data_IF_532651866495
#
_entry.id   IF_532651866495
#
_cell.length_a   1.000
_cell.length_b   1.000
_cell.length_c   1.000
_cell.angle_alpha   90.00
_cell.angle_beta   90.00
_cell.angle_gamma   90.00
#
_symmetry.space_group_name_H-M   'P 1'
#
loop_
_entity.id
_entity.type
_entity.pdbx_description
1 polymer ?
#
# COMPACT_ATOMS: atom_id res chain seq x y z
N UNK A 1 -75.22 27.29 -52.64
CA UNK A 1 -74.89 28.25 -52.72
C UNK A 1 -72.95 28.71 -52.88
N UNK A 2 -73.13 29.45 -54.27
CA UNK A 2 -71.07 29.34 -54.37
C UNK A 2 -70.68 30.10 -53.65
N UNK A 3 -69.22 29.57 -53.14
CA UNK A 3 -68.11 30.60 -52.66
C UNK A 3 -67.89 31.82 -52.84
N UNK A 4 -68.47 32.20 -54.12
CA UNK A 4 -68.63 33.22 -54.81
C UNK A 4 -68.77 35.05 -53.84
N UNK A 5 -67.81 35.51 -52.83
CA UNK A 5 -68.14 36.79 -52.28
C UNK A 5 -67.68 36.25 -50.67
N UNK A 6 -67.23 35.04 -50.42
CA UNK A 6 -66.81 34.99 -48.91
C UNK A 6 -65.39 34.72 -48.80
N UNK A 7 -64.50 35.45 -47.90
CA UNK A 7 -63.40 35.56 -47.37
C UNK A 7 -62.59 34.06 -47.77
N UNK A 8 -61.05 34.46 -48.31
CA UNK A 8 -60.46 33.30 -48.94
C UNK A 8 -60.27 32.77 -47.83
N UNK A 9 -61.07 31.12 -47.42
CA UNK A 9 -59.85 29.94 -46.10
C UNK A 9 -58.18 30.49 -45.54
N UNK A 10 -57.89 30.67 -44.82
CA UNK A 10 -56.59 30.33 -44.06
C UNK A 10 -56.28 29.32 -44.91
N UNK A 11 -54.76 28.74 -45.42
CA UNK A 11 -54.60 27.31 -45.53
C UNK A 11 -54.72 27.27 -44.75
N UNK A 12 -53.71 25.62 -44.31
CA UNK A 12 -54.01 24.36 -43.62
C UNK A 12 -52.24 25.30 -42.82
N UNK A 13 -52.28 25.93 -41.42
CA UNK A 13 -51.05 26.01 -41.23
C UNK A 13 -50.58 24.67 -40.62
N UNK A 14 -49.04 24.09 -41.33
CA UNK A 14 -48.51 23.78 -40.05
C UNK A 14 -47.65 24.16 -38.66
N UNK A 15 -47.55 23.91 -37.74
CA UNK A 15 -46.94 24.41 -36.56
C UNK A 15 -45.80 23.29 -36.42
N UNK A 16 -44.62 24.02 -36.73
CA UNK A 16 -43.23 22.84 -36.04
C UNK A 16 -42.58 23.75 -34.38
N UNK A 17 -43.30 23.29 -33.45
CA UNK A 17 -42.64 23.51 -32.15
C UNK A 17 -41.12 23.80 -32.05
N UNK A 18 -40.29 23.41 -33.23
CA UNK A 18 -38.84 23.20 -32.85
C UNK A 18 -37.83 24.15 -33.59
N UNK A 19 -38.85 24.45 -35.00
CA UNK A 19 -38.34 26.10 -35.64
C UNK A 19 -37.33 26.61 -34.66
N UNK A 20 -35.67 27.21 -35.31
CA UNK A 20 -35.27 28.33 -34.31
C UNK A 20 -34.72 27.63 -32.83
N UNK A 21 -34.88 26.37 -32.45
CA UNK A 21 -34.52 25.81 -30.90
C UNK A 21 -33.63 24.85 -31.47
N UNK A 22 -33.40 24.43 -33.13
CA UNK A 22 -32.32 23.03 -33.28
C UNK A 22 -31.43 23.46 -32.69
N UNK A 23 -30.32 24.44 -33.29
CA UNK A 23 -29.07 24.68 -32.68
C UNK A 23 -28.76 24.99 -31.61
N UNK A 24 -29.73 25.67 -30.52
CA UNK A 24 -29.32 25.79 -28.84
C UNK A 24 -30.07 24.01 -28.46
N UNK A 25 -30.38 22.91 -29.02
CA UNK A 25 -30.54 21.66 -28.46
C UNK A 25 -29.48 20.99 -28.79
N UNK A 26 -29.01 21.01 -30.31
CA UNK A 26 -27.99 20.06 -30.28
C UNK A 26 -26.82 20.61 -29.67
N UNK A 27 -26.20 22.16 -29.23
CA UNK A 27 -25.27 22.40 -28.54
C UNK A 27 -25.61 21.87 -27.26
N UNK A 28 -26.38 21.96 -26.66
CA UNK A 28 -26.85 21.37 -25.11
C UNK A 28 -26.62 19.53 -24.94
N UNK A 29 -26.89 19.27 -26.27
CA UNK A 29 -26.67 17.74 -25.79
C UNK A 29 -25.24 17.41 -26.29
N UNK A 30 -24.38 18.23 -26.98
CA UNK A 30 -23.31 18.19 -26.91
C UNK A 30 -22.40 18.80 -25.87
N UNK A 31 -22.79 19.90 -25.00
CA UNK A 31 -22.03 20.20 -23.82
C UNK A 31 -22.63 18.99 -22.63
N UNK A 32 -23.79 19.11 -22.69
CA UNK A 32 -24.08 17.25 -21.69
C UNK A 32 -22.86 16.25 -22.00
N UNK A 33 -22.31 16.05 -23.23
CA UNK A 33 -21.54 14.85 -23.51
C UNK A 33 -20.60 15.03 -23.33
N UNK A 34 -20.02 16.32 -23.35
CA UNK A 34 -18.35 16.62 -22.86
C UNK A 34 -18.27 16.89 -21.58
N UNK A 35 -19.19 17.08 -20.44
CA UNK A 35 -18.90 16.38 -18.74
C UNK A 35 -18.41 15.63 -18.25
N UNK A 36 -18.91 13.91 -19.02
CA UNK A 36 -17.80 12.80 -18.50
C UNK A 36 -16.49 12.99 -19.07
N UNK A 37 -16.59 13.55 -20.20
CA UNK A 37 -15.12 14.06 -20.50
C UNK A 37 -14.16 14.38 -20.13
N UNK A 38 -14.53 16.03 -19.47
CA UNK A 38 -13.90 16.77 -18.65
C UNK A 38 -13.71 16.26 -17.13
N UNK A 39 -14.78 15.55 -16.91
CA UNK A 39 -14.43 14.67 -15.46
C UNK A 39 -12.94 13.34 -15.79
N UNK A 40 -13.39 12.76 -16.90
CA UNK A 40 -12.24 11.69 -17.43
C UNK A 40 -10.56 12.46 -16.86
N UNK A 41 -10.70 14.01 -17.79
CA UNK A 41 -9.32 14.30 -17.97
C UNK A 41 -9.12 15.25 -16.57
N UNK A 42 -10.00 15.90 -15.97
CA UNK A 42 -9.46 16.17 -14.39
C UNK A 42 -8.87 15.06 -13.91
N UNK A 43 -9.62 14.04 -14.16
CA UNK A 43 -9.42 12.48 -13.25
C UNK A 43 -8.27 12.14 -13.15
N UNK A 44 -7.76 11.63 -14.44
CA UNK A 44 -6.45 11.68 -15.14
C UNK A 44 -5.57 12.11 -14.85
N UNK A 45 -5.64 13.78 -15.21
CA UNK A 45 -4.33 14.49 -14.09
C UNK A 45 -4.50 14.74 -12.80
N UNK A 46 -5.67 14.25 -12.12
CA UNK A 46 -5.31 14.52 -10.70
C UNK A 46 -4.56 12.57 -10.58
N UNK A 47 -4.87 11.93 -10.64
CA UNK A 47 -4.25 10.10 -10.79
C UNK A 47 -2.46 10.30 -11.21
N UNK A 48 -2.49 11.18 -12.87
CA UNK A 48 -0.65 11.25 -12.97
C UNK A 48 -0.35 12.09 -12.04
N UNK A 49 -1.04 13.08 -11.84
CA UNK A 49 0.28 14.18 -10.35
C UNK A 49 0.09 13.38 -9.50
N UNK A 50 -0.54 12.76 -9.04
CA UNK A 50 -0.64 11.64 -7.83
C UNK A 50 0.59 11.12 -7.70
N UNK A 51 0.41 10.24 -8.88
CA UNK A 51 1.57 9.08 -9.27
C UNK A 51 3.07 9.98 -9.50
N UNK A 52 2.87 11.02 -10.15
CA UNK A 52 3.92 12.40 -10.31
C UNK A 52 4.76 12.67 -8.84
N UNK A 53 3.42 13.36 -8.10
CA UNK A 53 3.98 13.37 -6.38
C UNK A 53 4.30 12.49 -5.88
N UNK A 54 4.36 11.23 -5.95
CA UNK A 54 5.17 10.07 -5.50
C UNK A 54 6.31 9.47 -5.97
N UNK A 55 6.94 10.17 -7.32
CA UNK A 55 7.90 9.55 -8.45
C UNK A 55 8.25 11.54 -8.59
N UNK A 56 8.03 12.27 -8.81
CA UNK A 56 8.77 13.25 -8.92
C UNK A 56 10.30 13.46 -8.48
N UNK A 57 11.18 13.47 -8.71
CA UNK A 57 12.33 14.21 -8.57
C UNK A 57 12.26 15.96 -8.18
N UNK A 58 11.49 16.45 -8.41
CA UNK A 58 11.47 17.57 -7.97
C UNK A 58 11.25 17.86 -6.44
N UNK A 59 10.85 16.78 -5.88
CA UNK A 59 11.42 17.26 -4.28
C UNK A 59 12.80 17.71 -3.21
N UNK A 60 13.64 17.59 -4.61
CA UNK A 60 15.05 18.18 -4.19
C UNK A 60 14.64 19.46 -3.68
N UNK A 61 14.17 19.81 -3.69
CA UNK A 61 13.42 21.24 -3.17
C UNK A 61 12.46 21.05 -1.92
N UNK A 62 12.82 20.10 -1.31
CA UNK A 62 12.63 19.75 0.34
C UNK A 62 13.58 20.11 0.41
N UNK A 63 14.34 21.24 0.47
CA UNK A 63 15.46 21.85 0.80
C UNK A 63 14.78 22.16 2.60
N UNK A 64 15.66 21.89 3.61
CA UNK A 64 16.28 22.84 4.61
C UNK A 64 14.05 23.16 5.63
N UNK A 65 13.36 22.29 5.62
CA UNK A 65 12.53 22.64 6.80
C UNK A 65 12.91 21.20 7.74
N UNK A 66 14.41 21.50 8.11
CA UNK A 66 14.07 21.27 9.90
C UNK A 66 13.27 21.71 10.39
N UNK A 67 12.20 20.52 10.83
CA UNK A 67 10.90 20.89 11.67
C UNK A 67 11.57 21.21 13.22
N UNK A 68 11.25 22.57 13.31
CA UNK A 68 11.51 23.47 14.60
C UNK A 68 13.32 23.23 15.22
N UNK A 69 14.12 24.50 15.34
CA UNK A 69 14.69 24.56 15.88
C UNK A 69 15.03 24.59 17.23
N UNK A 70 13.42 24.16 17.89
CA UNK A 70 13.16 24.14 18.96
C UNK A 70 12.98 22.59 19.56
N UNK A 71 13.56 21.80 18.79
CA UNK A 71 13.17 19.91 18.77
C UNK A 71 13.95 19.48 20.31
N UNK A 72 14.24 19.22 20.66
CA UNK A 72 15.34 18.43 21.65
C UNK A 72 16.13 17.59 21.01
N UNK A 73 17.39 18.21 21.18
CA UNK A 73 18.33 17.64 20.14
C UNK A 73 18.95 15.87 20.48
N UNK A 74 17.72 15.64 20.79
CA UNK A 74 17.82 14.00 20.53
C UNK A 74 17.01 13.36 19.74
N UNK A 75 15.98 13.89 19.02
CA UNK A 75 15.66 13.60 18.15
C UNK A 75 15.70 14.19 16.84
N UNK A 76 16.00 13.12 15.90
CA UNK A 76 16.13 13.03 14.53
C UNK A 76 14.63 12.38 13.60
N UNK A 77 14.53 13.44 13.08
CA UNK A 77 13.35 13.40 11.99
C UNK A 77 13.76 14.05 10.49
N UNK A 78 12.77 12.88 9.25
CA UNK A 78 13.61 13.27 8.06
C UNK A 78 11.77 12.85 6.80
N UNK A 79 11.48 13.87 5.98
CA UNK A 79 10.89 13.97 5.37
C UNK A 79 11.60 12.71 4.34
N UNK A 80 10.68 11.51 4.15
CA UNK A 80 10.77 10.41 2.80
C UNK A 80 9.42 10.04 2.30
N UNK A 81 9.97 9.15 1.38
CA UNK A 81 8.57 8.59 0.64
C UNK A 81 8.50 6.86 1.17
N UNK A 82 7.10 6.38 1.58
CA UNK A 82 7.30 5.21 2.07
C UNK A 82 6.97 4.51 0.63
N UNK A 83 7.86 4.01 0.16
CA UNK A 83 7.30 3.06 -0.61
C UNK A 83 6.72 1.38 -0.75
N UNK A 84 5.30 1.46 -0.87
CA UNK A 84 4.26 -0.02 -0.28
C UNK A 84 4.41 -0.89 -1.53
N UNK A 85 4.07 -0.40 -2.48
CA UNK A 85 3.84 -1.87 -3.64
C UNK A 85 4.87 -1.13 -5.06
N UNK A 86 5.02 -1.70 -6.12
CA UNK A 86 5.20 -0.55 -7.57
C UNK A 86 4.27 0.53 -7.74
N UNK A 87 2.86 -0.09 -7.67
CA UNK A 87 2.66 1.23 -8.23
C UNK A 87 1.92 2.23 -7.09
N UNK A 88 2.24 2.35 -5.82
CA UNK A 88 1.94 2.81 -4.51
C UNK A 88 2.92 3.12 -3.72
N UNK A 89 3.27 4.70 -3.31
CA UNK A 89 4.05 5.56 -2.57
C UNK A 89 3.46 6.12 -1.82
N UNK A 90 3.78 6.80 -0.60
CA UNK A 90 3.21 7.87 0.42
C UNK A 90 4.81 8.38 0.58
N UNK A 91 3.99 9.73 1.08
CA UNK A 91 4.55 10.71 1.57
C UNK A 91 4.58 10.66 3.13
N UNK A 92 6.23 10.18 3.58
CA UNK A 92 5.93 10.17 5.31
C UNK A 92 6.87 10.80 6.09
N UNK A 93 6.79 11.33 7.62
CA UNK A 93 7.67 11.73 8.02
C UNK A 93 8.42 10.29 9.21
N UNK A 94 9.84 10.21 8.97
CA UNK A 94 10.30 9.17 10.27
C UNK A 94 11.20 9.40 11.01
N UNK A 95 10.29 9.53 12.08
CA UNK A 95 11.13 9.66 13.50
C UNK A 95 12.10 8.98 14.35
N UNK A 96 12.82 9.44 14.51
CA UNK A 96 13.57 8.42 16.01
C UNK A 96 13.71 8.59 17.20
N UNK A 97 13.16 7.80 18.21
CA UNK A 97 13.35 8.19 19.35
C UNK A 97 14.14 6.66 20.09
N UNK A 98 14.63 6.34 21.34
CA UNK A 98 15.08 5.46 21.39
C UNK A 98 14.76 4.21 21.50
N UNK A 99 15.37 3.33 20.94
CA UNK A 99 14.45 1.91 20.87
C UNK A 99 13.21 2.43 19.75
N UNK A 100 12.81 3.42 19.57
CA UNK A 100 11.22 3.11 18.21
C UNK A 100 11.91 4.30 17.61
N UNK A 101 11.92 3.50 16.27
CA UNK A 101 11.32 4.17 14.67
C UNK A 101 9.76 4.33 14.29
N UNK A 102 9.56 5.52 13.84
CA UNK A 102 8.19 5.95 13.90
C UNK A 102 7.65 6.70 12.85
N UNK A 103 6.79 6.04 11.85
CA UNK A 103 6.57 6.31 10.53
C UNK A 103 4.59 6.73 10.59
N UNK A 104 5.27 8.64 10.45
CA UNK A 104 3.56 9.07 10.63
C UNK A 104 3.59 9.92 9.00
N UNK A 105 2.52 9.95 9.24
CA UNK A 105 2.00 11.22 7.71
C UNK A 105 2.41 12.95 8.32
N UNK A 106 2.91 13.44 7.50
CA UNK A 106 3.41 14.93 7.43
C UNK A 106 2.21 15.75 8.15
N UNK A 107 1.02 15.67 8.17
CA UNK A 107 -0.09 15.82 8.87
C UNK A 107 -1.17 14.96 8.94
N UNK A 108 -0.98 14.00 10.09
CA UNK A 108 -2.06 13.68 10.91
C UNK A 108 -1.15 12.35 11.45
N UNK A 109 -1.87 11.32 11.24
CA UNK A 109 -1.67 9.95 12.45
C UNK A 109 -0.18 9.42 12.14
N UNK A 110 -0.20 9.00 13.11
CA UNK A 110 0.97 7.44 13.03
C UNK A 110 0.30 6.28 12.25
N UNK A 111 1.33 5.80 10.94
CA UNK A 111 0.89 4.78 10.32
C UNK A 111 2.05 3.73 10.65
N UNK A 112 2.91 4.02 11.43
CA UNK A 112 3.74 2.32 12.09
C UNK A 112 4.82 2.81 13.28
N UNK A 113 4.83 1.99 13.97
CA UNK A 113 5.88 2.60 14.76
C UNK A 113 6.39 0.60 14.44
N UNK A 114 7.88 0.82 14.70
CA UNK A 114 8.86 -0.54 14.71
C UNK A 114 9.83 0.10 15.65
N UNK A 115 9.39 -0.47 16.74
CA UNK A 115 10.07 -0.93 18.57
C UNK A 115 11.14 -2.22 18.21
N UNK A 116 12.17 -1.73 18.65
CA UNK A 116 13.48 -2.29 18.28
C UNK A 116 13.46 -3.13 20.19
N UNK A 117 14.01 -4.83 19.52
CA UNK A 117 14.18 -5.59 20.94
C UNK A 117 15.66 -5.59 21.80
N UNK A 118 15.69 -5.71 22.85
CA UNK A 118 17.00 -5.98 23.28
C UNK A 118 17.86 -6.77 22.19
N UNK A 119 19.10 -6.32 21.94
CA UNK A 119 19.93 -7.07 21.34
C UNK A 119 19.48 -6.90 19.28
N UNK A 120 18.80 -6.11 18.97
CA UNK A 120 18.35 -6.12 17.83
C UNK A 120 19.26 -5.95 16.46
N UNK A 121 18.90 -7.12 15.78
CA UNK A 121 19.87 -7.11 14.90
C UNK A 121 19.35 -6.98 13.49
N UNK A 122 19.42 -6.10 13.49
CA UNK A 122 19.32 -4.67 11.65
C UNK A 122 19.62 -4.87 10.72
N UNK A 123 19.10 -5.62 9.35
CA UNK A 123 20.10 -5.56 8.64
C UNK A 123 18.80 -4.14 7.60
N UNK A 124 20.22 -3.65 6.98
CA UNK A 124 19.56 -1.87 6.09
C UNK A 124 19.85 -2.37 4.41
N UNK A 125 19.38 -2.62 3.81
CA UNK A 125 20.10 -2.49 2.02
C UNK A 125 19.81 -1.52 1.73
N UNK A 126 20.66 -0.49 1.09
CA UNK A 126 20.49 0.67 0.67
C UNK A 126 21.20 1.40 -0.63
N UNK A 127 20.28 2.35 -1.41
CA UNK A 127 21.11 1.67 -2.89
C UNK A 127 22.59 2.56 -2.96
N UNK A 128 22.91 1.89 -4.14
CA UNK A 128 24.36 2.58 -5.05
C UNK A 128 24.14 3.66 -4.78
N UNK A 129 25.63 4.72 -4.41
CA UNK A 129 25.61 5.60 -4.60
C UNK A 129 25.78 6.25 -5.85
N UNK A 130 24.88 7.27 -6.11
CA UNK A 130 24.76 7.68 -7.68
C UNK A 130 23.59 6.84 -8.41
N UNK A 131 23.05 5.79 -7.77
CA UNK A 131 21.80 5.50 -8.14
C UNK A 131 20.57 5.87 -8.71
N UNK A 132 20.38 5.78 -10.20
CA UNK A 132 19.32 6.20 -10.86
C UNK A 132 19.02 7.87 -10.21
N UNK A 133 18.86 8.50 -10.80
CA UNK A 133 18.44 10.32 -9.95
C UNK A 133 16.77 10.22 -10.27
N UNK A 134 16.36 9.19 -10.91
CA UNK A 134 14.75 9.26 -10.84
C UNK A 134 14.00 8.26 -10.19
N UNK A 135 15.04 7.79 -8.85
CA UNK A 135 14.09 7.22 -7.72
C UNK A 135 14.39 7.37 -6.59
N UNK A 136 15.93 8.11 -6.67
CA UNK A 136 16.55 8.55 -5.11
C UNK A 136 17.13 7.53 -4.35
N UNK A 137 17.48 7.51 -3.34
CA UNK A 137 18.42 6.45 -2.84
C UNK A 137 17.02 5.77 -1.79
N UNK A 138 17.11 4.59 -2.12
CA UNK A 138 16.11 3.70 -1.16
C UNK A 138 16.99 3.22 0.04
N UNK A 139 16.05 2.29 0.81
CA UNK A 139 16.34 2.05 2.34
C UNK A 139 15.28 1.59 2.55
N UNK A 140 15.53 -0.13 2.28
CA UNK A 140 15.16 -1.17 3.03
C UNK A 140 15.84 -1.44 4.24
N UNK A 141 14.79 -1.64 5.07
CA UNK A 141 14.82 -1.94 6.54
C UNK A 141 14.27 -2.91 6.95
N UNK A 142 14.84 -4.39 7.23
CA UNK A 142 14.54 -5.02 7.93
C UNK A 142 14.77 -5.89 9.39
N UNK A 143 13.43 -5.70 9.90
CA UNK A 143 13.84 -6.55 11.43
C UNK A 143 13.00 -7.73 11.31
N UNK A 144 13.33 -8.74 12.17
CA UNK A 144 12.94 -10.13 12.46
C UNK A 144 11.59 -10.01 12.58
N UNK A 145 10.14 -11.23 12.12
CA UNK A 145 9.43 -11.06 12.52
C UNK A 145 7.90 -9.81 12.76
N UNK A 146 8.71 -8.34 11.47
CA UNK A 146 7.54 -7.78 11.35
C UNK A 146 7.92 -7.92 9.23
N UNK A 147 6.97 -6.95 8.81
CA UNK A 147 7.14 -6.61 7.50
C UNK A 147 8.45 -5.52 7.10
N UNK A 148 8.77 -5.70 5.87
CA UNK A 148 9.59 -5.08 5.50
C UNK A 148 9.15 -3.11 5.80
N UNK A 149 10.47 -2.25 5.82
CA UNK A 149 10.29 -0.97 5.58
C UNK A 149 11.20 -0.46 4.21
N UNK A 150 10.45 0.61 3.28
CA UNK A 150 11.13 0.48 2.52
C UNK A 150 11.01 2.39 2.19
N UNK A 151 12.30 3.13 2.23
CA UNK A 151 12.09 4.23 2.35
C UNK A 151 12.82 5.15 1.27
N UNK A 152 12.40 5.50 0.33
CA UNK A 152 13.26 6.15 -0.34
C UNK A 152 13.74 7.84 0.36
N UNK A 153 14.78 8.01 0.35
CA UNK A 153 14.97 9.16 0.63
C UNK A 153 15.05 10.67 -0.06
N UNK A 154 15.28 11.99 0.53
CA UNK A 154 15.43 12.81 -0.47
C UNK A 154 16.10 12.88 -1.36
N UNK A 155 17.67 12.34 -1.12
CA UNK A 155 18.55 12.71 -1.73
C UNK A 155 20.47 11.64 -1.05
N UNK A 156 20.67 11.02 -1.57
CA UNK A 156 22.25 10.17 -1.44
C UNK A 156 22.90 11.04 -0.04
N UNK A 157 22.71 12.71 0.13
CA UNK A 157 23.32 13.21 1.07
C UNK A 157 22.76 12.63 2.60
N UNK A 158 21.27 12.24 2.78
CA UNK A 158 20.41 12.23 3.99
C UNK A 158 20.98 10.81 4.45
N UNK A 159 21.35 10.06 2.98
CA UNK A 159 21.59 8.53 3.72
C UNK A 159 22.96 8.04 4.86
N UNK A 160 23.66 8.51 4.80
CA UNK A 160 24.83 8.52 6.16
C UNK A 160 23.88 9.09 7.39
N UNK A 161 23.52 10.35 7.31
CA UNK A 161 22.87 11.16 8.61
C UNK A 161 21.59 9.85 8.91
N UNK A 162 20.51 9.61 8.24
CA UNK A 162 19.89 8.38 8.68
C UNK A 162 20.20 6.70 9.09
N UNK A 163 21.57 6.23 8.62
CA UNK A 163 22.44 5.26 9.10
C UNK A 163 22.42 5.80 10.43
N UNK A 164 23.68 6.74 10.69
CA UNK A 164 24.00 6.77 12.03
C UNK A 164 22.92 6.96 12.83
N UNK A 165 21.49 7.79 12.83
CA UNK A 165 20.61 7.94 13.70
C UNK A 165 20.02 6.41 14.25
N UNK A 166 19.78 5.92 13.03
CA UNK A 166 18.87 4.32 13.14
C UNK A 166 20.08 3.67 13.84
N UNK A 167 21.36 4.15 14.11
CA UNK A 167 22.55 3.34 15.00
C UNK A 167 22.14 3.96 16.29
N UNK A 168 22.27 5.34 16.34
CA UNK A 168 22.33 5.64 17.74
C UNK A 168 20.96 5.00 18.36
N UNK A 169 19.98 4.62 17.56
CA UNK A 169 18.57 4.79 18.15
C UNK A 169 18.72 2.95 19.02
N UNK A 170 19.60 2.58 18.48
CA UNK A 170 19.70 0.87 19.06
C UNK A 170 20.30 0.96 20.18
N UNK A 171 21.73 1.74 19.93
CA UNK A 171 22.77 1.90 20.61
C UNK A 171 22.43 1.98 22.16
N UNK A 172 21.29 2.48 22.64
CA UNK A 172 20.88 2.12 24.07
C UNK A 172 20.32 0.67 24.45
N UNK A 173 19.85 -0.44 23.31
CA UNK A 173 19.58 -1.62 23.42
C UNK A 173 20.44 -2.34 22.87
N UNK A 174 21.82 -2.32 23.38
CA UNK A 174 22.93 -3.29 22.49
C UNK A 174 22.76 -3.65 20.84
N UNK A 175 21.66 -3.07 20.45
CA UNK A 175 21.55 -3.47 19.06
C UNK A 175 22.35 -2.91 17.72
N UNK A 176 22.49 -4.10 16.80
CA UNK A 176 23.20 -3.51 15.63
C UNK A 176 22.71 -3.35 14.61
N UNK A 177 23.45 -2.39 13.67
CA UNK A 177 23.15 -1.92 12.53
C UNK A 177 24.22 -2.73 11.52
N UNK A 178 23.49 -3.58 10.36
CA UNK A 178 24.16 -3.76 9.34
C UNK A 178 23.75 -3.49 7.86
N UNK A 179 24.49 -2.69 7.12
CA UNK A 179 24.21 -1.98 6.08
C UNK A 179 25.00 -2.63 4.83
N UNK A 180 24.08 -2.28 4.14
CA UNK A 180 24.18 -3.34 2.31
C UNK A 180 23.95 -2.57 1.47
N UNK A 181 24.93 -2.08 0.77
CA UNK A 181 24.60 -1.22 -0.64
C UNK A 181 23.86 -2.68 -1.76
N UNK A 182 22.96 -2.05 -2.44
CA UNK A 182 22.52 -2.80 -2.73
C UNK A 182 21.97 -2.00 -4.27
N UNK A 183 21.43 -2.94 -5.97
CA UNK A 183 20.67 -2.12 -7.25
C UNK A 183 19.75 -1.98 -5.97
N UNK A 184 19.01 -0.54 -7.08
CA UNK A 184 17.24 -0.25 -6.91
C UNK A 184 16.51 -1.52 -6.66
N UNK A 185 16.87 -2.16 -7.96
CA UNK A 185 15.64 -3.16 -8.42
C UNK A 185 15.72 -4.18 -7.82
N UNK A 186 17.03 -4.76 -7.25
CA UNK A 186 17.06 -5.95 -6.28
C UNK A 186 16.36 -5.75 -5.03
N UNK A 187 16.90 -4.59 -4.41
CA UNK A 187 16.48 -4.07 -3.02
C UNK A 187 14.73 -3.89 -3.28
N UNK A 188 14.62 -3.30 -4.25
CA UNK A 188 12.71 -3.34 -4.47
C UNK A 188 12.31 -4.85 -4.35
N UNK A 189 12.61 -5.59 -5.35
CA UNK A 189 12.26 -7.06 -5.68
C UNK A 189 12.51 -7.70 -4.34
N UNK A 190 13.39 -7.97 -2.97
CA UNK A 190 13.79 -8.33 -1.90
C UNK A 190 12.75 -7.70 -1.21
N UNK A 191 12.16 -6.64 -0.83
CA UNK A 191 11.31 -6.35 0.29
C UNK A 191 9.71 -6.75 0.14
N UNK A 192 9.68 -7.12 1.61
CA UNK A 192 8.46 -7.93 1.77
C UNK A 192 7.63 -6.63 2.22
N UNK A 193 6.97 -6.57 1.92
CA UNK A 193 6.19 -5.32 2.19
C UNK A 193 4.84 -5.62 2.92
N UNK A 194 4.13 -4.59 3.76
CA UNK A 194 2.50 -5.27 4.27
C UNK A 194 1.99 -5.87 3.58
N UNK A 195 1.45 -5.20 2.10
CA UNK A 195 0.92 -5.54 0.91
C UNK A 195 1.38 -6.72 0.27
N UNK A 196 2.50 -6.84 -0.51
CA UNK A 196 3.07 -7.98 -0.29
C UNK A 196 2.50 -9.26 0.33
N UNK A 197 3.05 -8.97 1.49
CA UNK A 197 3.22 -10.28 2.33
C UNK A 197 1.67 -10.54 2.42
N UNK A 198 0.97 -9.43 2.59
CA UNK A 198 -0.63 -9.80 2.53
C UNK A 198 -1.40 -10.48 1.61
N UNK A 199 -1.02 -10.11 0.32
CA UNK A 199 -1.41 -10.80 -1.18
C UNK A 199 -0.74 -12.39 -0.98
N UNK A 200 0.63 -12.47 -0.52
CA UNK A 200 1.53 -13.78 -0.22
C UNK A 200 0.39 -14.70 0.64
N UNK A 201 -0.12 -14.28 1.63
CA UNK A 201 -1.02 -14.59 2.55
C UNK A 201 -2.69 -15.07 2.03
N UNK A 202 -2.77 -14.42 1.56
CA UNK A 202 -4.27 -14.36 0.89
C UNK A 202 -4.21 -15.65 -0.23
N UNK A 203 -3.43 -15.24 -0.73
CA UNK A 203 -3.03 -16.70 -2.03
C UNK A 203 -3.20 -17.80 -0.88
N UNK A 204 -2.14 -18.05 -0.36
CA UNK A 204 -1.53 -19.08 0.71
C UNK A 204 -3.12 -19.26 1.16
N UNK A 205 -3.55 -18.79 1.55
CA UNK A 205 -5.22 -19.14 2.92
C UNK A 205 -6.15 -19.64 1.74
N UNK A 206 -6.84 -19.27 0.27
CA UNK A 206 -7.12 -19.41 -0.80
C UNK A 206 -6.93 -20.92 -1.45
N UNK A 207 -5.17 -21.22 -1.03
CA UNK A 207 -5.08 -22.48 -2.15
C UNK A 207 -4.74 -23.77 -1.24
N UNK A 208 -4.63 -23.36 0.18
CA UNK A 208 -5.16 -24.29 1.14
C UNK A 208 -6.32 -24.78 1.10
N UNK A 209 -7.03 -23.86 1.52
CA UNK A 209 -8.64 -24.19 1.90
C UNK A 209 -9.20 -24.82 0.23
N UNK A 210 -9.06 -24.81 -0.21
CA UNK A 210 -8.91 -25.30 -1.95
C UNK A 210 -8.64 -27.08 -1.44
N UNK A 211 -7.57 -27.11 -1.16
CA UNK A 211 -6.98 -28.37 -0.65
C UNK A 211 -7.76 -29.37 0.23
N UNK A 212 -8.05 -28.11 1.79
CA UNK A 212 -8.81 -28.95 2.76
C UNK A 212 -10.56 -29.49 2.55
N UNK A 213 -10.50 -29.00 1.62
CA UNK A 213 -11.86 -29.00 1.28
C UNK A 213 -12.06 -30.03 -0.19
N UNK A 214 -11.36 -30.13 -0.68
CA UNK A 214 -11.14 -30.41 -2.34
C UNK A 214 -12.11 -29.37 -3.20
N UNK A 215 -12.08 -28.34 -2.73
CA UNK A 215 -12.87 -27.20 -3.71
C UNK A 215 -11.43 -26.93 -4.63
N UNK A 216 -11.26 -27.19 -5.78
CA UNK A 216 -10.12 -26.95 -6.79
C UNK A 216 -10.87 -25.35 -7.83
N UNK A 217 -12.16 -25.08 -7.05
CA UNK A 217 -12.41 -23.67 -8.36
C UNK A 217 -12.10 -22.43 -7.25
N UNK A 218 -11.67 -22.74 -6.09
CA UNK A 218 -11.23 -21.73 -5.18
C UNK A 218 -10.00 -21.94 -5.19
N UNK A 219 -9.24 -22.87 -6.08
CA UNK A 219 -7.66 -22.19 -6.34
C UNK A 219 -7.30 -21.16 -7.68
N UNK A 220 -6.24 -20.66 -7.22
CA UNK A 220 -6.43 -19.64 -8.23
C UNK A 220 -5.42 -20.14 -9.47
N UNK A 221 -5.69 -20.57 -10.77
CA UNK A 221 -5.02 -21.99 -11.83
C UNK A 221 -4.08 -21.33 -11.77
N UNK A 222 -4.00 -19.84 -12.34
CA UNK A 222 -2.58 -18.75 -12.94
C UNK A 222 -1.47 -19.22 -12.21
N UNK A 223 -1.05 -19.20 -10.76
CA UNK A 223 -0.22 -19.15 -10.13
C UNK A 223 0.33 -20.64 -10.11
N UNK A 224 1.16 -21.33 -10.84
CA UNK A 224 1.72 -22.61 -10.31
C UNK A 224 3.15 -22.94 -9.94
N UNK A 225 3.27 -21.66 -9.43
CA UNK A 225 5.11 -21.68 -10.19
C UNK A 225 5.54 -21.01 -8.45
N UNK A 226 4.86 -21.47 -7.16
CA UNK A 226 5.29 -21.44 -5.98
C UNK A 226 5.02 -22.87 -5.40
N UNK A 227 6.47 -23.52 -4.71
CA UNK A 227 6.40 -24.77 -4.76
C UNK A 227 5.93 -25.45 -3.42
N UNK A 228 5.02 -26.30 -3.41
CA UNK A 228 3.35 -26.34 -2.86
C UNK A 228 4.18 -26.67 -1.56
N UNK A 229 5.43 -26.89 -0.98
CA UNK A 229 5.73 -27.58 0.04
C UNK A 229 5.97 -26.26 1.30
N UNK A 230 6.65 -24.98 0.49
CA UNK A 230 6.81 -24.20 1.12
C UNK A 230 5.86 -23.66 1.37
N UNK A 231 4.59 -23.61 1.41
CA UNK A 231 3.45 -22.81 1.25
C UNK A 231 2.88 -23.42 3.27
N UNK A 232 2.72 -24.51 2.80
CA UNK A 232 2.68 -25.25 4.57
C UNK A 232 3.69 -24.65 5.45
N UNK A 233 4.59 -24.76 5.13
CA UNK A 233 6.28 -24.01 6.13
C UNK A 233 5.87 -22.93 6.42
N UNK A 234 4.94 -21.96 6.12
CA UNK A 234 4.75 -20.50 6.47
C UNK A 234 4.28 -20.58 7.80
N UNK A 235 4.80 -19.35 8.37
CA UNK A 235 4.32 -19.44 9.28
C UNK A 235 3.58 -17.59 9.76
N UNK A 236 1.78 -17.82 10.08
CA UNK A 236 1.22 -16.85 10.70
C UNK A 236 1.04 -16.48 11.94
N UNK A 237 0.84 -15.34 12.17
CA UNK A 237 0.91 -14.25 13.58
C UNK A 237 -0.96 -14.68 13.95
N UNK A 238 -0.97 -14.29 15.00
CA UNK A 238 -2.65 -14.19 15.15
C UNK A 238 -3.28 -12.88 15.17
N UNK A 239 -2.23 -11.72 14.41
CA UNK A 239 -2.81 -10.71 14.02
C UNK A 239 -3.34 -10.81 12.65
N UNK A 240 -2.49 -11.63 11.71
CA UNK A 240 -2.73 -11.75 10.10
C UNK A 240 -3.59 -12.99 10.11
N UNK A 241 -3.77 -13.98 11.09
CA UNK A 241 -5.31 -14.77 10.41
C UNK A 241 -6.14 -13.89 11.05
N UNK A 242 -6.39 -13.23 12.29
CA UNK A 242 -7.34 -12.22 11.89
C UNK A 242 -7.87 -11.07 11.24
N UNK A 243 -6.81 -10.55 10.59
CA UNK A 243 -6.98 -10.00 9.22
C UNK A 243 -7.57 -10.33 8.26
N UNK A 244 -6.98 -11.98 7.92
CA UNK A 244 -7.22 -13.15 7.19
C UNK A 244 -8.97 -13.36 6.96
N UNK A 245 -9.31 -13.61 8.34
CA UNK A 245 -10.57 -14.03 8.85
C UNK A 245 -11.41 -12.91 8.84
N UNK A 246 -11.18 -11.56 8.76
CA UNK A 246 -12.01 -10.22 9.23
C UNK A 246 -12.62 -10.19 10.31
N UNK A 247 -11.87 -10.77 11.28
CA UNK A 247 -12.00 -11.00 12.26
C UNK A 247 -11.18 -10.01 13.12
N UNK A 248 -11.11 -9.22 15.16
CA UNK A 248 -9.89 -8.67 15.60
C UNK A 248 -9.71 -9.48 15.88
N UNK A 249 -8.02 -9.60 16.38
CA UNK A 249 -6.99 -10.07 17.05
C UNK A 249 -7.82 -10.47 18.35
N UNK A 250 -8.25 -9.76 19.27
CA UNK A 250 -8.66 -10.18 20.54
C UNK A 250 -9.76 -11.22 20.06
N UNK A 251 -10.44 -11.21 19.31
CA UNK A 251 -11.86 -12.34 19.29
C UNK A 251 -11.27 -13.38 19.71
N UNK A 252 -12.08 -14.23 20.70
CA UNK A 252 -12.45 -15.23 21.28
C UNK A 252 -12.08 -16.68 20.25
N UNK A 253 -12.68 -16.19 18.65
CA UNK A 253 -12.69 -17.67 17.82
C UNK A 253 -10.87 -17.99 17.80
N UNK A 254 -10.00 -16.71 17.11
CA UNK A 254 -8.63 -16.33 17.19
C UNK A 254 -8.12 -16.79 18.14
N UNK A 255 -8.94 -16.62 19.41
CA UNK A 255 -7.35 -16.96 20.17
C UNK A 255 -7.71 -18.41 20.67
N UNK A 256 -8.98 -18.93 20.63
CA UNK A 256 -8.80 -20.58 20.86
C UNK A 256 -8.64 -21.27 19.63
N UNK A 257 -8.65 -20.48 18.52
CA UNK A 257 -7.83 -21.41 17.06
C UNK A 257 -6.10 -21.13 17.35
N UNK A 258 -5.47 -20.39 17.77
CA UNK A 258 -3.97 -20.18 18.74
C UNK A 258 -4.12 -21.18 19.01
N UNK A 259 -4.35 -21.21 20.62
CA UNK A 259 -4.62 -22.05 21.83
C UNK A 259 -4.67 -23.76 21.33
N UNK A 260 -5.32 -23.89 20.46
CA UNK A 260 -5.49 -25.66 20.09
C UNK A 260 -4.04 -25.84 19.22
N UNK A 261 -4.05 -24.69 18.19
CA UNK A 261 -3.05 -25.21 17.14
C UNK A 261 -1.61 -25.14 17.72
N UNK A 262 -1.33 -23.79 18.18
CA UNK A 262 0.14 -24.27 18.66
C UNK A 262 0.39 -25.03 19.82
N UNK A 263 1.78 -25.98 19.34
CA UNK A 263 2.03 -26.50 19.78
C UNK A 263 2.93 -26.56 20.88
N UNK A 264 3.57 -25.33 20.64
CA UNK A 264 4.73 -24.63 21.84
C UNK A 264 4.95 -23.36 22.06
N UNK A 265 3.90 -22.77 22.46
CA UNK A 265 3.21 -21.40 22.89
C UNK A 265 3.84 -20.64 22.50
N UNK A 266 3.77 -20.70 21.00
CA UNK A 266 4.17 -19.35 20.10
C UNK A 266 2.95 -18.80 19.60
N UNK A 267 3.32 -17.51 19.61
CA UNK A 267 2.35 -16.35 18.97
C UNK A 267 2.18 -16.47 17.77
N UNK A 268 3.16 -17.77 17.32
CA UNK A 268 3.06 -17.79 15.66
C UNK A 268 2.61 -19.26 15.47
N UNK A 269 1.66 -19.93 14.34
CA UNK A 269 1.72 -21.48 14.14
C UNK A 269 1.71 -21.45 12.57
N UNK A 270 2.20 -22.41 11.97
CA UNK A 270 2.39 -22.90 10.46
C UNK A 270 0.87 -23.14 10.56
N UNK A 271 1.23 -23.22 9.00
CA UNK A 271 -0.29 -22.96 8.43
C UNK A 271 -0.75 -24.80 8.51
N UNK A 272 0.62 -25.80 8.39
CA UNK A 272 0.31 -26.79 7.78
C UNK A 272 -0.41 -27.05 9.12
N UNK A 273 0.04 -26.66 10.73
CA UNK A 273 -0.80 -26.93 11.88
C UNK A 273 -2.42 -26.26 11.88
N UNK A 274 -2.79 -24.83 11.32
CA UNK A 274 -3.57 -24.38 10.82
C UNK A 274 -4.71 -25.56 10.38
N UNK A 275 -4.53 -25.78 9.35
CA UNK A 275 -5.20 -26.76 8.39
C UNK A 275 -5.52 -28.31 8.99
N UNK A 276 -4.53 -28.59 9.98
CA UNK A 276 -5.08 -29.75 10.74
C UNK A 276 -6.34 -29.68 11.48
N UNK A 277 -5.96 -28.67 12.33
CA UNK A 277 -7.48 -28.48 13.07
C UNK A 277 -8.26 -28.38 12.51
N UNK A 278 -8.17 -27.10 11.25
CA UNK A 278 -9.62 -27.46 10.60
C UNK A 278 -10.09 -28.51 10.25
N UNK A 279 -9.12 -29.13 9.75
CA UNK A 279 -10.00 -30.82 9.23
C UNK A 279 -10.78 -31.64 10.07
N UNK A 280 -9.86 -31.49 10.90
CA UNK A 280 -10.28 -32.16 12.28
C UNK A 280 -12.14 -31.80 12.96
N UNK A 281 -12.18 -30.11 12.34
CA UNK A 281 -13.63 -29.26 13.07
C UNK A 281 -14.39 -30.02 12.08
N UNK A 282 -14.13 -30.15 10.63
CA UNK A 282 -15.04 -30.78 9.39
C UNK A 282 -15.50 -32.15 8.93
N UNK A 283 -14.69 -33.20 9.77
CA UNK A 283 -14.44 -34.22 9.74
C UNK A 283 -15.62 -34.93 11.14
N UNK A 284 -15.57 -33.92 12.25
CA UNK A 284 -16.25 -34.48 13.40
C UNK A 284 -17.64 -33.47 13.49
#
# INVERSE_FOLDING_TARGET
MSCSGLEQCIPFMRFDHFTGNEVTYIFTLIGLGCIPLICFGIGYILIQRRRRMGWDISYDDLSATAVDDDAPKDRYSIQAFEWLDECYVRQVIVEFAPGILTVRKPRGQILRKMIFPENADITVYHSEPNASTIHGPYCLIKLKKTHDLVLRLPSDKHLPEFLAALTLCLKKFDGRVTSIATPNEVLLEKAETKERRQQRLDHFFREAYARAFDQPKLSDATNREHDSDDILNQTITKSELAQAMGMRENDVFVERMFAVTSRTDSDVITFAEFLEVLKQFNEG
#
